data_IF_486816642362
#
_entry.id   IF_486816642362
#
_cell.length_a   1.000
_cell.length_b   1.000
_cell.length_c   1.000
_cell.angle_alpha   90.00
_cell.angle_beta   90.00
_cell.angle_gamma   90.00
#
_symmetry.space_group_name_H-M   'P 1'
#
loop_
_entity.id
_entity.type
_entity.pdbx_description
1 polymer ?
#
# COMPACT_ATOMS: atom_id res chain seq x y z
N UNK A 1 -14.79 -38.85 -32.48
CA UNK A 1 -13.01 -38.32 -32.16
C UNK A 1 -13.32 -37.01 -31.43
N UNK A 2 -14.89 -36.07 -32.32
CA UNK A 2 -15.11 -35.05 -32.09
C UNK A 2 -15.50 -34.25 -30.25
N UNK A 3 -16.15 -35.27 -29.87
CA UNK A 3 -17.01 -35.32 -28.58
C UNK A 3 -16.11 -35.35 -27.16
N UNK A 4 -14.87 -36.16 -27.71
CA UNK A 4 -13.66 -36.37 -26.60
C UNK A 4 -12.85 -34.89 -26.77
N UNK A 5 -12.56 -34.47 -27.88
CA UNK A 5 -11.76 -33.30 -27.76
C UNK A 5 -12.51 -32.03 -27.17
N UNK A 6 -14.11 -32.08 -27.16
CA UNK A 6 -14.83 -30.61 -26.92
C UNK A 6 -15.06 -31.28 -25.24
N UNK A 7 -14.76 -32.18 -24.93
CA UNK A 7 -14.81 -32.47 -23.18
C UNK A 7 -13.68 -32.32 -22.77
N UNK A 8 -12.51 -33.18 -23.32
CA UNK A 8 -10.97 -32.70 -23.18
C UNK A 8 -11.33 -30.99 -22.49
N UNK A 9 -11.39 -30.02 -23.43
CA UNK A 9 -11.10 -28.67 -23.48
C UNK A 9 -12.20 -27.95 -22.37
N UNK A 10 -13.04 -28.39 -22.34
CA UNK A 10 -13.82 -28.02 -21.29
C UNK A 10 -13.76 -28.45 -19.85
N UNK A 11 -13.00 -29.44 -19.76
CA UNK A 11 -12.13 -30.01 -18.33
C UNK A 11 -10.80 -29.07 -18.04
N UNK A 12 -9.81 -28.65 -19.46
CA UNK A 12 -8.79 -27.95 -19.37
C UNK A 12 -9.29 -26.47 -18.93
N UNK A 13 -10.51 -26.11 -19.72
CA UNK A 13 -10.53 -24.72 -19.05
C UNK A 13 -11.26 -24.75 -17.88
N UNK A 14 -11.72 -25.80 -17.06
CA UNK A 14 -12.49 -25.52 -15.71
C UNK A 14 -11.19 -26.13 -14.66
N UNK A 15 -10.24 -26.57 -14.91
CA UNK A 15 -9.17 -26.87 -14.17
C UNK A 15 -7.98 -25.49 -14.28
N UNK A 16 -8.32 -24.70 -15.15
CA UNK A 16 -7.51 -23.29 -15.28
C UNK A 16 -8.07 -22.23 -14.09
N UNK A 17 -9.33 -22.48 -14.95
CA UNK A 17 -10.62 -21.42 -13.91
C UNK A 17 -10.40 -21.99 -12.31
N UNK A 18 -10.51 -23.24 -12.29
CA UNK A 18 -10.58 -23.32 -10.76
C UNK A 18 -9.06 -23.38 -9.89
N UNK A 19 -8.25 -23.13 -10.88
CA UNK A 19 -6.77 -22.95 -10.53
C UNK A 19 -6.73 -21.77 -9.91
N UNK A 20 -6.94 -20.45 -11.24
CA UNK A 20 -7.20 -19.00 -10.59
C UNK A 20 -7.74 -18.65 -9.19
N UNK A 21 -8.81 -19.79 -9.10
CA UNK A 21 -9.89 -19.17 -7.86
C UNK A 21 -9.45 -19.60 -6.66
N UNK A 22 -8.26 -20.82 -6.74
CA UNK A 22 -8.07 -21.38 -5.40
C UNK A 22 -6.66 -20.78 -5.34
N UNK A 23 -5.68 -19.74 -6.39
CA UNK A 23 -4.59 -19.13 -6.31
C UNK A 23 -4.84 -18.00 -5.42
N UNK A 24 -6.36 -17.44 -6.34
CA UNK A 24 -6.92 -16.30 -5.65
C UNK A 24 -7.11 -16.29 -4.11
N UNK A 25 -7.75 -17.53 -3.82
CA UNK A 25 -8.69 -17.93 -2.69
C UNK A 25 -7.38 -18.05 -1.35
N UNK A 26 -6.23 -18.46 -1.83
CA UNK A 26 -5.10 -18.65 -1.11
C UNK A 26 -4.21 -17.26 -1.15
N UNK A 27 -4.38 -17.03 -1.90
CA UNK A 27 -3.64 -14.98 -1.86
C UNK A 27 -4.16 -14.32 -0.63
N UNK A 28 -5.54 -14.17 -1.08
CA UNK A 28 -6.14 -13.74 0.17
C UNK A 28 -6.47 -13.98 1.41
N UNK A 29 -6.03 -15.88 1.68
CA UNK A 29 -5.69 -16.12 2.68
C UNK A 29 -4.72 -16.18 3.45
N UNK A 30 -3.54 -15.50 3.15
CA UNK A 30 -2.37 -14.57 3.43
C UNK A 30 -3.02 -13.53 4.53
N UNK A 31 -3.69 -14.49 5.83
CA UNK A 31 -4.38 -13.27 6.67
C UNK A 31 -3.34 -12.70 6.96
N UNK A 32 -3.01 -10.99 6.68
CA UNK A 32 -2.45 -10.03 7.70
C UNK A 32 -3.03 -10.20 9.59
N UNK A 33 -2.38 -10.72 10.33
CA UNK A 33 -2.41 -10.00 11.56
C UNK A 33 -2.06 -8.88 11.26
N UNK A 34 -3.17 -7.89 11.64
CA UNK A 34 -3.05 -6.17 11.86
C UNK A 34 -3.06 -6.42 13.66
N UNK A 35 -1.99 -6.59 13.96
CA UNK A 35 -2.07 -6.45 15.27
C UNK A 35 -2.74 -5.51 16.06
N UNK A 36 -3.79 -5.43 16.31
CA UNK A 36 -4.80 -4.82 17.04
C UNK A 36 -4.43 -4.42 18.48
N UNK A 37 -3.81 -3.03 18.77
CA UNK A 37 -3.60 -2.80 20.07
C UNK A 37 -4.67 -2.34 20.97
N UNK A 38 -4.89 -2.77 22.00
CA UNK A 38 -5.94 -2.63 23.04
C UNK A 38 -5.44 -1.50 23.53
N UNK A 39 -6.48 -0.41 23.39
CA UNK A 39 -7.06 0.88 24.38
C UNK A 39 -7.34 0.45 25.85
N UNK A 40 -7.86 -0.06 26.14
CA UNK A 40 -7.99 -0.70 27.59
C UNK A 40 -7.27 -0.10 29.01
N UNK A 41 -6.06 0.19 28.75
CA UNK A 41 -4.79 0.85 29.40
C UNK A 41 -3.88 1.78 28.51
N UNK A 42 -3.37 2.39 29.19
CA UNK A 42 -2.26 3.21 28.52
C UNK A 42 -1.01 2.26 28.05
N UNK A 43 -1.06 1.28 29.00
CA UNK A 43 0.17 0.41 29.05
C UNK A 43 -0.15 -0.59 27.86
N UNK A 44 -1.36 -1.11 27.18
CA UNK A 44 -1.33 -1.73 26.48
C UNK A 44 -1.77 -0.77 25.14
N UNK A 45 -1.58 0.44 25.06
CA UNK A 45 -2.15 1.37 23.50
C UNK A 45 -0.49 1.27 23.65
N UNK A 46 0.73 1.42 24.38
CA UNK A 46 2.10 1.46 24.55
C UNK A 46 2.49 0.06 23.76
N UNK A 47 1.81 -1.24 24.45
CA UNK A 47 2.74 -2.89 24.10
C UNK A 47 3.04 -2.84 22.32
N UNK A 48 3.70 -3.51 22.17
CA UNK A 48 4.24 -3.90 21.25
C UNK A 48 3.67 -4.48 20.30
N UNK A 49 3.62 -4.49 19.14
CA UNK A 49 2.71 -5.13 18.03
C UNK A 49 2.49 -7.08 18.33
N UNK A 50 1.67 -7.44 18.41
CA UNK A 50 1.22 -8.77 18.69
C UNK A 50 1.01 -9.18 20.03
N UNK A 51 0.80 -8.07 21.06
CA UNK A 51 0.66 -8.71 22.67
C UNK A 51 -0.17 -9.61 23.15
N UNK A 52 -0.90 -10.61 23.32
CA UNK A 52 -2.18 -11.44 23.25
C UNK A 52 -3.22 -10.61 24.43
N UNK A 53 -4.10 -9.85 24.17
CA UNK A 53 -5.25 -9.47 24.75
C UNK A 53 -5.95 -10.79 25.21
N UNK A 54 -6.07 -10.99 26.41
CA UNK A 54 -6.86 -11.88 27.12
C UNK A 54 -8.36 -11.17 27.56
N UNK A 55 -9.52 -11.95 27.22
CA UNK A 55 -10.29 -10.71 26.83
C UNK A 55 -10.85 -10.51 28.62
N UNK A 56 -10.17 -9.19 28.74
CA UNK A 56 -10.40 -8.67 30.21
C UNK A 56 -12.21 -8.84 30.72
N UNK A 57 -12.00 -9.56 31.99
CA UNK A 57 -13.55 -8.90 32.76
C UNK A 57 -13.54 -8.02 33.23
N UNK A 58 -14.53 -7.15 32.96
CA UNK A 58 -14.65 -5.54 33.60
C UNK A 58 -15.73 -6.16 34.67
N UNK A 59 -15.35 -5.97 36.03
CA UNK A 59 -16.16 -5.99 36.93
C UNK A 59 -16.91 -4.46 37.04
N UNK A 60 -18.18 -4.62 37.18
CA UNK A 60 -18.64 -3.81 36.91
C UNK A 60 -19.27 -3.01 38.42
N UNK A 61 -19.75 -2.07 38.43
CA UNK A 61 -20.05 -1.11 39.70
C UNK A 61 -20.58 -1.67 40.94
N UNK A 62 -20.96 -3.10 40.46
CA UNK A 62 -21.93 -4.01 41.48
C UNK A 62 -21.63 -5.05 41.52
N UNK A 63 -20.35 -5.40 41.10
CA UNK A 63 -19.56 -6.67 41.15
C UNK A 63 -20.17 -7.88 40.37
N UNK A 64 -20.83 -7.55 38.66
CA UNK A 64 -21.57 -8.20 37.89
C UNK A 64 -20.37 -7.87 37.03
N UNK A 65 -20.45 -9.43 36.67
CA UNK A 65 -19.45 -9.76 35.15
C UNK A 65 -20.43 -9.57 34.17
N UNK A 66 -20.14 -8.00 33.42
CA UNK A 66 -20.37 -8.09 32.29
C UNK A 66 -19.60 -8.16 31.34
N UNK A 67 -20.16 -8.64 30.09
CA UNK A 67 -19.58 -9.29 28.99
C UNK A 67 -19.28 -7.98 28.39
N UNK A 68 -18.09 -7.30 28.24
CA UNK A 68 -17.14 -5.86 28.14
C UNK A 68 -17.65 -6.28 25.93
N UNK A 69 -18.90 -5.07 25.85
CA UNK A 69 -18.68 -4.47 24.50
C UNK A 69 -17.85 -3.93 24.19
N UNK A 70 -16.48 -4.81 23.46
CA UNK A 70 -15.31 -3.91 22.75
C UNK A 70 -16.17 -3.22 21.77
N UNK A 71 -15.62 -2.03 22.30
CA UNK A 71 -16.09 -1.10 20.56
C UNK A 71 -15.78 -1.23 19.48
N UNK A 72 -16.13 -1.05 18.18
CA UNK A 72 -15.54 -1.11 17.16
C UNK A 72 -14.41 -0.78 17.05
N UNK A 73 -13.31 -1.49 16.91
CA UNK A 73 -11.85 -0.81 16.94
C UNK A 73 -11.57 0.34 15.63
N UNK A 74 -11.36 1.61 15.65
CA UNK A 74 -11.79 2.49 14.62
C UNK A 74 -9.96 2.39 14.07
N UNK A 75 -9.66 2.14 12.69
CA UNK A 75 -7.86 1.95 12.56
C UNK A 75 -7.36 3.38 12.64
N UNK A 76 -7.91 4.67 12.15
CA UNK A 76 -7.80 5.94 12.54
C UNK A 76 -6.58 5.64 13.78
N UNK A 77 -7.22 5.28 14.78
CA UNK A 77 -6.42 5.42 16.10
C UNK A 77 -5.43 4.60 15.82
N UNK A 78 -4.90 3.72 15.08
CA UNK A 78 -3.18 3.07 14.92
C UNK A 78 -2.37 4.67 14.47
N UNK A 79 -1.51 4.76 15.21
CA UNK A 79 -0.48 5.71 15.28
C UNK A 79 0.82 5.56 14.74
N UNK A 80 1.32 5.79 13.98
CA UNK A 80 3.03 5.48 13.87
C UNK A 80 3.60 5.73 15.33
N UNK A 81 4.65 4.77 15.67
CA UNK A 81 5.24 4.96 17.02
C UNK A 81 6.20 6.08 16.85
N UNK A 82 7.02 6.26 18.04
CA UNK A 82 7.87 7.72 17.85
C UNK A 82 8.88 7.55 17.07
N UNK A 83 9.36 6.07 16.88
CA UNK A 83 10.52 6.09 16.02
C UNK A 83 10.50 5.65 14.38
N UNK A 84 9.18 5.00 14.55
CA UNK A 84 8.43 5.18 12.77
C UNK A 84 8.33 6.54 12.37
N UNK A 85 7.61 7.30 13.44
CA UNK A 85 7.70 9.09 12.32
C UNK A 85 9.37 9.57 13.01
N UNK A 86 10.31 9.26 13.65
CA UNK A 86 11.63 9.55 13.24
C UNK A 86 12.17 9.31 11.90
N UNK A 87 12.05 8.37 12.10
CA UNK A 87 12.55 7.40 10.54
C UNK A 87 11.82 7.70 9.42
N UNK A 88 10.59 8.20 9.63
CA UNK A 88 9.86 8.55 8.10
C UNK A 88 11.10 10.10 7.55
N UNK A 89 11.15 9.25 6.50
CA UNK A 89 12.14 10.45 5.37
C UNK A 89 11.09 11.90 4.42
N UNK A 90 11.88 13.13 4.51
CA UNK A 90 11.12 14.01 3.92
C UNK A 90 11.14 14.11 2.25
N UNK A 91 9.88 14.13 1.90
CA UNK A 91 9.51 14.56 0.64
C UNK A 91 10.12 15.71 0.14
N UNK A 92 11.01 15.99 -0.40
CA UNK A 92 11.52 17.17 -0.94
C UNK A 92 11.14 17.52 -2.03
N UNK A 93 10.74 16.06 -2.91
CA UNK A 93 10.36 16.11 -4.02
C UNK A 93 9.10 15.22 -4.22
N UNK A 94 8.54 15.37 -5.21
CA UNK A 94 6.99 14.11 -5.74
C UNK A 94 7.37 14.43 -7.16
N UNK A 95 6.87 13.22 -7.19
CA UNK A 95 6.66 12.69 -9.05
C UNK A 95 5.16 11.57 -9.22
N UNK A 96 5.11 11.37 -10.29
CA UNK A 96 4.43 10.42 -10.75
C UNK A 96 4.37 9.00 -10.64
N UNK A 97 3.43 8.23 -10.32
CA UNK A 97 3.02 7.15 -9.42
C UNK A 97 3.09 5.86 -10.93
N UNK A 98 2.63 6.63 -11.66
CA UNK A 98 2.92 5.61 -12.91
C UNK A 98 3.28 6.54 -14.40
N UNK A 99 3.65 5.31 -14.88
CA UNK A 99 3.83 5.54 -16.73
C UNK A 99 5.05 5.48 -16.84
N UNK A 100 5.93 6.51 -17.53
CA UNK A 100 7.41 7.01 -17.26
C UNK A 100 8.04 7.15 -16.21
N UNK A 101 9.52 7.26 -15.81
CA UNK A 101 9.86 8.16 -14.59
C UNK A 101 10.01 9.12 -14.67
N UNK A 102 9.29 10.04 -15.69
CA UNK A 102 8.31 11.31 -15.55
C UNK A 102 6.59 11.56 -15.80
N UNK A 103 5.59 10.57 -15.68
CA UNK A 103 4.91 10.78 -15.72
C UNK A 103 3.96 10.77 -17.09
N UNK A 104 4.94 10.49 -18.15
CA UNK A 104 4.29 10.23 -19.46
C UNK A 104 4.06 8.87 -19.93
N UNK A 105 2.59 9.02 -20.85
CA UNK A 105 2.31 7.76 -21.08
C UNK A 105 1.17 7.04 -19.89
N UNK A 106 0.23 7.87 -19.46
CA UNK A 106 -0.36 7.69 -18.41
C UNK A 106 -1.41 9.10 -18.31
N UNK A 107 -2.55 8.71 -18.30
CA UNK A 107 -3.87 9.68 -17.66
C UNK A 107 -4.24 9.37 -16.28
N UNK A 108 -4.80 10.54 -15.88
CA UNK A 108 -5.92 10.12 -14.79
C UNK A 108 -7.59 9.88 -15.39
N UNK A 109 -8.03 8.64 -15.47
CA UNK A 109 -9.25 8.06 -16.04
C UNK A 109 -10.36 8.65 -14.91
N UNK A 110 -10.18 8.72 -13.46
CA UNK A 110 -11.00 9.39 -12.59
C UNK A 110 -10.47 9.90 -11.77
N UNK A 111 -10.61 11.17 -11.61
CA UNK A 111 -10.08 11.85 -10.87
C UNK A 111 -10.70 12.26 -9.14
N UNK A 112 -10.04 12.74 -8.30
CA UNK A 112 -9.96 12.93 -6.70
C UNK A 112 -10.90 14.21 -7.06
N UNK A 113 -12.16 13.27 -5.70
CA UNK A 113 -13.66 14.37 -5.54
C UNK A 113 -14.53 13.67 -6.75
N UNK A 114 -14.45 13.18 -8.06
CA UNK A 114 -15.00 13.44 -8.43
C UNK A 114 -16.86 12.65 -8.36
N UNK A 115 -17.49 13.20 -8.09
CA UNK A 115 -19.03 12.68 -7.98
C UNK A 115 -19.35 11.54 -8.72
N UNK A 116 -19.97 10.74 -7.47
CA UNK A 116 -20.78 9.34 -8.26
C UNK A 116 -21.59 8.51 -6.68
N UNK A 117 -23.15 9.75 -7.11
CA UNK A 117 -24.56 9.61 -6.59
C UNK A 117 -24.60 7.88 -6.50
N UNK A 118 -24.13 6.74 -7.20
CA UNK A 118 -24.46 5.82 -7.50
C UNK A 118 -23.45 4.82 -6.16
N UNK A 119 -22.32 5.45 -6.15
CA UNK A 119 -21.52 4.89 -5.33
C UNK A 119 -21.35 5.64 -4.14
N UNK A 120 -22.38 6.32 -3.37
CA UNK A 120 -22.48 6.96 -2.29
C UNK A 120 -22.04 8.52 -1.88
N UNK A 121 -20.77 8.86 -3.17
CA UNK A 121 -20.24 9.96 -2.74
C UNK A 121 -19.25 10.47 -4.05
N UNK A 122 -18.11 10.93 -3.32
CA UNK A 122 -16.96 11.70 -3.97
C UNK A 122 -16.01 10.46 -4.31
N UNK A 123 -15.15 9.92 -4.94
CA UNK A 123 -14.13 9.17 -5.24
C UNK A 123 -12.97 10.13 -4.55
N UNK A 124 -12.45 9.10 -3.81
CA UNK A 124 -11.46 9.13 -2.74
C UNK A 124 -10.07 9.26 -3.04
N UNK A 125 -9.43 9.22 -4.45
CA UNK A 125 -8.30 9.22 -4.85
C UNK A 125 -8.36 9.33 -6.54
N UNK A 126 -6.95 9.30 -6.99
CA UNK A 126 -6.96 9.25 -8.51
C UNK A 126 -6.81 8.09 -8.71
N UNK A 127 -7.42 7.35 -10.45
CA UNK A 127 -7.09 6.46 -10.96
C UNK A 127 -6.57 6.77 -12.51
N UNK A 128 -5.43 5.99 -12.26
CA UNK A 128 -4.38 6.31 -13.35
C UNK A 128 -4.18 5.36 -14.24
N UNK A 129 -4.06 5.46 -15.42
CA UNK A 129 -4.18 4.36 -16.42
C UNK A 129 -3.30 4.45 -17.68
N UNK A 130 -2.88 3.45 -17.66
CA UNK A 130 -1.61 3.32 -19.18
C UNK A 130 -2.28 3.54 -20.45
N UNK A 131 -1.38 4.19 -21.52
CA UNK A 131 -2.50 4.57 -22.89
C UNK A 131 -2.40 2.53 -23.30
N UNK A 132 -3.94 2.76 -23.88
CA UNK A 132 -3.79 1.10 -24.57
C UNK A 132 -5.63 0.68 -24.49
N UNK A 133 -6.09 1.50 -22.75
CA UNK A 133 -7.25 0.76 -22.48
C UNK A 133 -7.60 -0.36 -22.03
N UNK A 134 -8.60 -1.09 -21.17
CA UNK A 134 -8.77 -1.82 -20.41
C UNK A 134 -7.59 -2.44 -19.80
N UNK A 135 -7.11 -3.28 -19.63
CA UNK A 135 -6.07 -4.14 -19.09
C UNK A 135 -5.00 -3.97 -19.75
N UNK A 136 -4.46 -3.31 -20.59
CA UNK A 136 -3.10 -3.06 -21.42
C UNK A 136 -2.17 -2.21 -20.39
N UNK A 137 -2.34 -2.07 -19.13
CA UNK A 137 -1.48 -1.69 -18.48
C UNK A 137 -1.47 -2.25 -17.20
N UNK A 138 -1.80 -3.41 -17.57
CA UNK A 138 -1.93 -4.86 -16.29
C UNK A 138 -0.57 -5.33 -15.93
N UNK A 139 0.35 -4.91 -15.39
CA UNK A 139 1.44 -5.29 -14.92
C UNK A 139 2.78 -4.04 -14.88
N UNK A 140 1.98 -2.89 -15.67
CA UNK A 140 3.16 -1.90 -15.74
C UNK A 140 3.54 -1.52 -13.89
N UNK A 141 4.94 -1.17 -14.11
CA UNK A 141 5.37 -0.17 -13.09
C UNK A 141 4.80 0.67 -12.28
N UNK A 142 4.68 0.78 -11.04
CA UNK A 142 4.22 1.83 -10.36
C UNK A 142 5.09 2.24 -9.45
N UNK A 143 5.27 3.38 -9.35
CA UNK A 143 6.51 4.25 -8.31
C UNK A 143 6.29 4.62 -7.40
N UNK A 144 7.15 4.77 -5.95
CA UNK A 144 6.67 5.31 -5.20
C UNK A 144 6.82 7.00 -5.83
N UNK A 145 5.96 7.72 -4.81
CA UNK A 145 5.41 9.23 -5.57
C UNK A 145 6.77 10.00 -5.02
N UNK A 146 7.33 9.76 -3.94
CA UNK A 146 8.56 10.33 -2.48
C UNK A 146 9.45 9.43 -1.93
N UNK A 147 10.44 9.72 -1.52
CA UNK A 147 11.18 9.17 -0.40
C UNK A 147 10.18 8.95 0.72
N UNK A 148 9.81 7.47 1.75
CA UNK A 148 8.90 7.24 2.64
C UNK A 148 9.45 5.68 2.73
N UNK A 149 8.38 5.70 4.15
CA UNK A 149 8.44 4.98 5.06
C UNK A 149 7.19 3.63 4.72
N UNK A 150 7.98 2.52 4.28
CA UNK A 150 6.54 1.67 4.01
C UNK A 150 5.56 1.23 5.44
N UNK A 151 4.65 1.46 5.84
CA UNK A 151 3.56 1.69 6.89
C UNK A 151 2.48 0.59 6.66
N UNK A 152 2.08 0.71 5.62
CA UNK A 152 1.22 -0.68 5.82
C UNK A 152 1.60 -1.17 4.18
N UNK A 153 1.41 -2.45 3.90
CA UNK A 153 1.42 -3.46 2.77
C UNK A 153 0.44 -4.64 2.72
N UNK A 154 -0.46 -4.84 2.59
CA UNK A 154 -1.73 -6.04 2.60
C UNK A 154 -2.99 -5.74 1.52
N UNK A 155 -3.79 -6.43 1.53
CA UNK A 155 -5.13 -6.53 1.31
C UNK A 155 -6.02 -6.56 2.08
N UNK A 156 -6.47 -4.58 2.13
CA UNK A 156 -7.39 -4.34 3.29
C UNK A 156 -9.21 -4.58 2.80
N UNK A 157 -9.45 -4.73 1.60
CA UNK A 157 -10.15 -5.84 1.05
C UNK A 157 -10.04 -6.18 -0.39
N UNK A 158 -11.34 -7.11 -0.65
CA UNK A 158 -11.41 -7.78 -1.84
C UNK A 158 -11.40 -6.31 -2.72
N UNK A 159 -12.50 -5.07 -2.45
CA UNK A 159 -12.40 -4.33 -3.38
C UNK A 159 -11.33 -3.39 -3.28
N UNK A 160 -10.27 -3.21 -2.67
CA UNK A 160 -8.82 -2.67 -2.42
C UNK A 160 -7.80 -2.92 -3.86
N UNK A 161 -7.85 -4.80 -2.79
CA UNK A 161 -6.68 -5.36 -3.51
C UNK A 161 -5.20 -5.46 -3.06
N UNK A 162 -4.24 -5.40 -3.43
CA UNK A 162 -3.46 -5.42 -2.91
C UNK A 162 -3.07 -3.94 -2.78
N UNK A 163 -2.74 -3.44 -1.64
CA UNK A 163 -2.41 -1.92 -1.23
C UNK A 163 -1.35 -1.46 -0.15
N UNK A 164 -0.37 -0.55 -1.00
CA UNK A 164 0.69 -0.16 -0.05
C UNK A 164 0.74 0.94 0.91
N UNK A 165 1.01 1.46 1.14
CA UNK A 165 1.08 2.88 1.92
C UNK A 165 2.27 3.10 2.38
N UNK A 166 2.70 4.12 1.92
CA UNK A 166 3.86 5.29 2.19
C UNK A 166 3.69 6.25 3.19
N UNK A 167 4.91 6.22 4.47
CA UNK A 167 4.56 7.64 4.80
C UNK A 167 5.67 8.36 4.79
N UNK A 168 5.34 10.17 4.46
CA UNK A 168 6.15 10.91 3.99
C UNK A 168 6.38 12.14 4.85
N UNK A 169 7.40 12.90 5.17
CA UNK A 169 7.38 14.02 5.73
C UNK A 169 7.29 15.22 5.01
N UNK A 170 6.02 15.87 5.19
CA UNK A 170 6.47 17.28 4.15
C UNK A 170 7.55 18.28 4.85
N UNK A 171 7.21 19.29 3.70
CA UNK A 171 8.31 20.48 4.05
C UNK A 171 8.12 21.03 5.01
N UNK A 172 6.95 21.09 5.68
CA UNK A 172 6.36 21.69 6.96
C UNK A 172 6.69 21.00 8.14
N UNK A 173 7.13 19.65 7.84
CA UNK A 173 7.21 18.72 8.97
C UNK A 173 6.25 17.83 9.49
N UNK A 174 4.91 18.19 8.60
CA UNK A 174 3.80 17.33 8.51
C UNK A 174 3.88 16.02 8.22
N UNK A 175 2.88 14.82 8.28
CA UNK A 175 2.92 14.09 7.75
C UNK A 175 2.01 13.23 6.62
N UNK A 176 2.25 13.15 5.81
CA UNK A 176 1.72 13.17 4.20
C UNK A 176 1.82 11.20 3.96
N UNK A 177 0.44 10.81 3.85
CA UNK A 177 0.39 9.36 4.20
C UNK A 177 0.05 9.14 2.11
N UNK A 178 1.21 8.29 1.33
CA UNK A 178 0.18 7.99 0.06
C UNK A 178 -0.08 6.70 -0.19
N UNK A 179 -1.34 6.17 -0.47
CA UNK A 179 -1.74 4.80 -0.78
C UNK A 179 -1.94 4.14 -2.10
N UNK A 180 -1.33 3.55 -2.27
CA UNK A 180 -1.15 2.50 -3.57
C UNK A 180 -1.86 1.65 -3.80
N UNK A 181 -3.23 1.49 -4.43
CA UNK A 181 -4.15 -0.04 -4.60
C UNK A 181 -4.24 -0.12 -5.80
N UNK A 182 -5.24 -1.51 -5.95
CA UNK A 182 -5.30 -2.82 -6.81
C UNK A 182 -4.45 -2.66 -7.11
N UNK A 183 -3.57 -2.91 -6.61
CA UNK A 183 -1.93 -3.44 -6.97
C UNK A 183 -1.77 -5.34 -7.64
N UNK A 184 -1.04 -5.68 -8.73
CA UNK A 184 -0.72 -6.90 -8.98
C UNK A 184 0.15 -7.74 -8.16
N UNK A 185 1.41 -7.05 -8.09
CA UNK A 185 2.56 -7.25 -7.17
C UNK A 185 2.95 -5.87 -6.04
N UNK A 186 3.21 -5.99 -5.21
CA UNK A 186 3.96 -5.52 -3.79
C UNK A 186 5.40 -5.75 -3.85
N UNK A 187 6.59 -5.40 -4.65
CA UNK A 187 8.17 -5.15 -4.05
C UNK A 187 8.21 -4.31 -2.81
N UNK A 188 7.73 -3.57 -2.53
CA UNK A 188 8.45 -3.16 -1.23
C UNK A 188 8.11 -3.82 0.07
N UNK A 189 8.94 -4.30 1.17
CA UNK A 189 8.63 -4.62 2.40
C UNK A 189 8.11 -3.92 3.27
N UNK A 190 7.03 -4.28 4.67
CA UNK A 190 7.03 -3.59 5.60
C UNK A 190 8.11 -2.70 5.88
N UNK A 191 8.17 -1.64 6.61
CA UNK A 191 9.30 -0.81 7.44
C UNK A 191 10.11 -0.52 6.84
N UNK A 192 10.11 -0.92 5.63
CA UNK A 192 11.79 -0.47 4.44
C UNK A 192 11.31 1.44 4.09
N UNK A 193 12.54 1.92 3.89
CA UNK A 193 12.91 2.89 3.65
C UNK A 193 12.96 2.94 2.00
N UNK A 194 12.07 3.61 1.15
CA UNK A 194 11.40 3.45 -0.31
C UNK A 194 12.29 5.05 -0.77
N UNK A 195 12.92 4.88 -1.57
CA UNK A 195 12.87 6.20 -2.48
C UNK A 195 11.76 6.83 -3.38
N UNK A 196 12.09 7.86 -3.66
CA UNK A 196 11.09 8.21 -4.94
C UNK A 196 11.84 7.76 -6.05
N UNK A 197 10.43 7.71 -7.00
CA UNK A 197 10.56 6.72 -8.24
C UNK A 197 11.55 5.66 -8.08
N UNK A 198 11.21 4.50 -6.86
CA UNK A 198 11.93 3.44 -6.66
C UNK A 198 10.39 2.43 -7.19
N UNK A 199 10.11 1.46 -7.89
CA UNK A 199 9.00 0.57 -8.37
C UNK A 199 9.44 0.21 -6.81
N UNK A 200 7.77 -0.10 -6.46
CA UNK A 200 7.32 -0.58 -5.49
C UNK A 200 6.48 -1.53 -5.90
N UNK A 201 5.92 -1.85 -7.21
CA UNK A 201 5.27 -2.39 -7.78
C UNK A 201 4.42 -2.67 -8.70
N UNK A 202 3.13 -3.10 -9.54
CA UNK A 202 2.54 -3.19 -10.72
C UNK A 202 1.68 -3.13 -10.66
N UNK A 203 0.64 -2.08 -11.30
CA UNK A 203 -0.90 -2.68 -11.79
C UNK A 203 -1.56 -3.61 -11.84
N UNK A 204 -2.78 -3.76 -11.56
CA UNK A 204 -3.66 -4.84 -11.17
C UNK A 204 -4.96 -4.60 -11.31
N UNK A 205 -5.85 -5.19 -10.60
CA UNK A 205 -7.25 -5.48 -11.01
C UNK A 205 -7.95 -5.60 -9.51
N UNK A 206 -7.05 -5.26 -8.77
CA UNK A 206 -7.96 -5.32 -7.29
C UNK A 206 -8.67 -7.42 -7.46
N UNK A 207 -7.86 -8.19 -7.85
CA UNK A 207 -8.62 -9.53 -8.19
C UNK A 207 -9.35 -9.40 -8.95
N UNK A 208 -9.43 -9.03 -9.87
CA UNK A 208 -10.79 -9.12 -10.79
C UNK A 208 -11.42 -8.36 -10.72
N UNK A 209 -11.87 -7.45 -9.83
CA UNK A 209 -12.66 -7.12 -9.19
C UNK A 209 -13.37 -5.43 -10.42
N UNK A 210 -11.90 -4.25 -11.18
CA UNK A 210 -11.93 -3.80 -11.98
C UNK A 210 -10.92 -4.21 -13.33
N UNK A 211 -11.16 -3.11 -14.40
CA UNK A 211 -9.77 -2.77 -15.09
C UNK A 211 -9.14 -2.41 -14.56
N UNK A 212 -7.67 -3.13 -14.94
CA UNK A 212 -6.62 -2.71 -14.56
C UNK A 212 -5.96 -1.02 -14.75
N UNK A 213 -5.75 -0.64 -13.33
CA UNK A 213 -5.39 0.74 -13.32
C UNK A 213 -4.63 0.55 -11.22
N UNK A 214 -4.43 2.37 -11.63
CA UNK A 214 -3.87 2.46 -10.01
C UNK A 214 -4.55 3.24 -9.57
N UNK A 215 -4.75 2.98 -8.59
CA UNK A 215 -5.89 4.06 -7.14
C UNK A 215 -4.66 4.45 -6.24
N UNK A 216 -4.69 5.71 -6.80
CA UNK A 216 -3.89 6.70 -5.57
C UNK A 216 -4.12 7.72 -4.65
N UNK A 217 -4.59 7.25 -3.69
CA UNK A 217 -4.87 8.45 -2.30
C UNK A 217 -3.76 8.76 -2.26
N UNK A 218 -3.80 10.41 -1.23
CA UNK A 218 -2.94 11.25 -0.29
C UNK A 218 -4.05 11.70 0.66
N UNK A 219 -3.04 11.33 1.99
CA UNK A 219 -3.37 11.92 3.48
C UNK A 219 -3.27 12.76 3.96
N UNK A 220 -3.06 14.10 4.83
CA UNK A 220 -2.77 14.91 5.69
C UNK A 220 -3.01 14.24 7.17
N UNK A 221 -2.32 13.09 7.14
CA UNK A 221 -2.82 12.03 8.58
C UNK A 221 -1.38 11.58 9.17
N UNK A 222 -0.93 11.34 10.27
CA UNK A 222 -0.09 10.66 10.89
C UNK A 222 -0.71 9.42 11.01
N UNK A 223 -2.01 8.94 10.76
CA UNK A 223 -2.46 7.73 11.17
C UNK A 223 -2.82 7.22 9.84
N UNK A 224 -2.63 5.51 9.90
CA UNK A 224 -3.05 5.08 8.74
C UNK A 224 -4.59 4.43 9.00
N UNK A 225 -5.20 4.81 7.51
CA UNK A 225 -6.84 4.72 7.47
C UNK A 225 -7.06 4.35 6.37
N UNK A 226 -7.65 2.90 6.04
CA UNK A 226 -8.29 2.79 4.67
C UNK A 226 -9.56 2.45 4.99
N UNK A 227 -10.02 3.73 4.14
CA UNK A 227 -11.50 3.78 4.21
C UNK A 227 -12.25 3.50 2.70
N UNK A 228 -13.58 3.72 2.58
CA UNK A 228 -14.04 3.55 1.57
C UNK A 228 -13.40 3.63 0.30
N UNK A 229 -13.77 3.22 -1.03
CA UNK A 229 -13.07 4.15 -1.87
C UNK A 229 -14.07 5.32 -2.75
N UNK A 230 -15.37 4.93 -1.64
CA UNK A 230 -16.58 6.69 -2.38
C UNK A 230 -16.95 7.07 -0.85
N UNK A 231 -17.30 8.15 -0.65
CA UNK A 231 -17.48 8.92 0.82
C UNK A 231 -17.86 10.31 0.17
N UNK A 232 -19.09 10.79 1.20
CA UNK A 232 -19.42 12.16 1.08
C UNK A 232 -18.86 13.35 2.35
N UNK A 233 -17.60 12.55 2.83
CA UNK A 233 -16.64 13.41 3.49
C UNK A 233 -15.58 13.20 3.60
N UNK A 234 -14.95 14.03 3.39
CA UNK A 234 -13.45 13.69 2.65
C UNK A 234 -12.31 13.45 3.29
N UNK A 235 -12.77 13.87 5.39
CA UNK A 235 -11.67 13.52 5.98
C UNK A 235 -10.27 14.19 5.70
N UNK A 236 -9.18 13.39 5.84
CA UNK A 236 -7.73 13.46 6.19
C UNK A 236 -7.23 14.16 4.51
N UNK A 237 -8.13 12.76 3.34
CA UNK A 237 -7.44 12.93 2.08
C UNK A 237 -7.46 14.77 1.48
N UNK A 238 -6.47 14.11 0.86
CA UNK A 238 -6.36 15.92 -0.66
C UNK A 238 -5.77 14.85 -1.49
N UNK A 239 -5.95 16.33 -2.25
CA UNK A 239 -5.91 15.89 -4.09
C UNK A 239 -4.54 15.23 -4.29
N UNK A 240 -4.20 13.89 -4.81
CA UNK A 240 -2.99 13.72 -5.35
C UNK A 240 -2.29 14.33 -6.00
N UNK A 241 -2.77 14.39 -7.05
CA UNK A 241 -2.31 15.33 -8.47
C UNK A 241 -1.52 16.84 -7.62
N UNK A 242 -2.42 17.57 -7.27
CA UNK A 242 -2.40 18.95 -6.49
C UNK A 242 -1.25 18.67 -5.83
N UNK A 243 -0.83 18.02 -4.76
CA UNK A 243 0.29 17.72 -4.05
C UNK A 243 1.65 17.46 -4.49
N UNK A 244 1.64 16.83 -5.52
CA UNK A 244 2.50 15.89 -6.22
C UNK A 244 3.11 17.52 -7.16
N UNK A 245 2.14 18.00 -7.85
CA UNK A 245 2.69 19.03 -8.49
C UNK A 245 3.36 20.41 -7.76
N UNK A 246 2.52 20.56 -6.54
CA UNK A 246 3.27 21.60 -5.27
C UNK A 246 4.62 21.11 -4.61
N UNK A 247 4.95 19.73 -4.81
CA UNK A 247 5.77 18.94 -4.45
C UNK A 247 7.36 18.80 -5.72
N UNK A 248 6.78 19.31 -7.17
CA UNK A 248 7.15 19.12 -8.05
C UNK A 248 8.31 20.31 -8.29
N UNK A 249 9.36 19.59 -8.80
CA UNK A 249 10.88 20.69 -9.31
C UNK A 249 10.81 21.30 -10.71
N UNK A 250 11.51 22.60 -10.69
CA UNK A 250 11.87 22.97 -11.96
C UNK A 250 12.66 22.17 -13.13
N UNK A 251 13.28 22.45 -14.34
CA UNK A 251 13.55 21.49 -14.98
C UNK A 251 14.82 21.26 -15.44
N UNK A 252 15.85 21.49 -14.95
CA UNK A 252 17.18 21.01 -14.77
C UNK A 252 16.86 19.52 -13.82
N UNK A 253 16.44 20.10 -12.65
CA UNK A 253 16.38 19.21 -11.39
C UNK A 253 15.81 17.54 -11.31
N UNK A 254 14.57 17.49 -12.60
CA UNK A 254 13.22 16.75 -12.76
C UNK A 254 14.24 15.27 -12.85
N UNK A 255 15.35 15.28 -13.50
CA UNK A 255 15.97 14.42 -13.97
C UNK A 255 17.01 13.92 -13.42
N UNK A 256 17.76 14.55 -12.10
CA UNK A 256 18.43 13.81 -10.91
C UNK A 256 17.58 12.86 -10.47
N UNK A 257 18.53 11.74 -10.20
CA UNK A 257 17.91 10.77 -9.68
C UNK A 257 17.90 11.09 -7.83
N UNK A 258 17.60 10.61 -6.97
CA UNK A 258 16.89 10.67 -5.46
C UNK A 258 18.62 10.29 -5.33
N UNK A 259 19.12 11.17 -3.97
CA UNK A 259 20.44 10.81 -3.34
C UNK A 259 20.45 9.26 -2.45
N UNK A 260 18.56 9.24 -2.30
CA UNK A 260 18.31 8.30 -0.97
C UNK A 260 18.40 7.07 -2.02
N UNK A 261 18.22 7.04 -3.18
CA UNK A 261 18.20 5.86 -3.97
C UNK A 261 20.05 5.40 -4.07
N UNK A 262 20.90 6.66 -4.61
CA UNK A 262 21.95 6.22 -4.56
C UNK A 262 22.78 5.72 -3.52
N UNK A 263 22.33 6.14 -2.46
CA UNK A 263 23.28 5.82 -1.05
C UNK A 263 22.47 4.47 -0.58
N UNK A 264 20.72 3.89 -1.06
CA UNK A 264 20.79 3.07 -0.80
C UNK A 264 21.43 1.71 -1.50
N UNK A 265 21.40 2.19 -2.49
CA UNK A 265 22.30 1.22 -3.59
C UNK A 265 23.60 0.79 -3.37
N UNK A 266 24.41 1.76 -2.96
CA UNK A 266 25.55 1.89 -2.77
C UNK A 266 26.33 1.07 -1.31
N UNK A 267 25.27 1.27 -0.31
CA UNK A 267 25.36 0.04 0.91
C UNK A 267 24.56 -1.12 0.46
N UNK A 268 23.94 -1.34 -0.26
CA UNK A 268 23.13 -2.82 -0.70
C UNK A 268 24.79 -3.68 -1.12
N UNK A 269 24.97 -2.61 -2.21
CA UNK A 269 26.08 -3.32 -2.86
C UNK A 269 27.83 -3.79 -1.89
N UNK A 270 28.06 -2.37 -0.93
CA UNK A 270 29.24 -3.08 0.33
C UNK A 270 28.32 -4.14 1.08
N UNK A 271 27.21 -4.39 1.37
CA UNK A 271 26.71 -5.12 2.33
C UNK A 271 26.83 -6.53 1.02
N UNK A 272 26.90 -6.78 0.64
CA UNK A 272 26.90 -7.73 -0.81
C UNK A 272 28.27 -8.07 -0.98
N UNK A 273 29.17 -7.34 -0.87
CA UNK A 273 30.69 -7.51 -0.98
C UNK A 273 30.56 -8.33 -0.04
N UNK A 274 30.59 -7.63 1.39
CA UNK A 274 31.12 -8.30 2.90
C UNK A 274 30.67 -9.46 3.25
N UNK A 275 29.31 -9.60 2.66
CA UNK A 275 28.78 -11.05 2.45
C UNK A 275 29.21 -12.55 1.80
N UNK A 276 29.86 -11.81 0.92
CA UNK A 276 30.53 -12.75 -0.23
C UNK A 276 32.07 -12.63 0.05
N UNK A 277 32.70 -12.54 0.85
CA UNK A 277 34.15 -12.48 1.61
C UNK A 277 33.83 -13.17 2.64
N UNK A 278 33.13 -13.18 3.22
CA UNK A 278 32.92 -14.27 3.91
C UNK A 278 32.70 -15.74 3.74
N UNK A 279 31.94 -15.67 2.59
CA UNK A 279 31.51 -17.23 2.26
C UNK A 279 32.74 -17.96 1.71
N UNK A 280 33.52 -17.07 1.23
CA UNK A 280 34.98 -17.60 0.53
C UNK A 280 36.03 -17.51 1.44
N UNK A 281 35.81 -17.18 2.82
CA UNK A 281 37.19 -17.21 3.53
C UNK A 281 36.23 -18.62 4.59
N UNK A 282 35.49 -19.54 4.45
CA UNK A 282 35.35 -20.57 5.19
C UNK A 282 35.59 -21.27 4.82
N UNK A 283 36.96 -22.37 5.34
CA UNK A 283 37.44 -23.54 5.51
C UNK A 283 36.52 -24.83 4.97
N UNK A 284 37.11 -25.51 3.78
CA UNK A 284 36.28 -26.54 2.84
C UNK A 284 36.56 -27.47 4.39
N UNK A 285 35.45 -28.16 4.94
CA UNK A 285 35.67 -28.86 5.97
C UNK A 285 35.18 -30.68 4.90
#
# INVERSE_FOLDING_TARGET
MKQRIILCGIAVLFIVVAGIVIKGFIRSRSGYDVPVKSMATWQQADAALGYPLNAATILGDEGQIETAVIPEFDPRLIQLSAFERATVPTATRMSAAMGSEHGALTYNAQPFWSDNAKRGGHHTGDDFNGIGGMNTDLGDPVYAVANGLAVYRGEPSSGWGNTLILAHRGKKGELLLSMYSHLDQIHAPYGSIISRGETIGTVGTANLNYPAHLHLEMHNSAGVHIGRGYTSSQGDRIDPVSVIAQHSVASPDRLHAEPLAIVTRENLADLHNRLTIKNQSAPDK
#
